data_IF_138257806048
#
_entry.id   IF_138257806048
#
_cell.length_a   1.000
_cell.length_b   1.000
_cell.length_c   1.000
_cell.angle_alpha   90.00
_cell.angle_beta   90.00
_cell.angle_gamma   90.00
#
_symmetry.space_group_name_H-M   'P 1'
#
loop_
_entity.id
_entity.type
_entity.pdbx_description
1 polymer ?
#
# COMPACT_ATOMS: atom_id res chain seq x y z
N UNK A 1 -32.40 -1.43 47.71
CA UNK A 1 -31.50 -0.59 46.44
C UNK A 1 -30.55 -1.23 46.02
N UNK A 2 -30.45 -1.72 44.98
CA UNK A 2 -28.67 -2.12 44.14
C UNK A 2 -28.77 -0.87 43.50
N UNK A 3 -27.29 -0.58 43.19
CA UNK A 3 -27.10 0.24 42.19
C UNK A 3 -25.17 0.35 42.08
N UNK A 4 -25.44 -0.54 40.72
CA UNK A 4 -24.33 -0.53 40.12
C UNK A 4 -24.31 -1.20 38.52
N UNK A 5 -23.50 -0.79 38.01
CA UNK A 5 -22.91 0.41 37.19
C UNK A 5 -23.54 0.75 35.56
N UNK A 6 -23.15 2.00 35.41
CA UNK A 6 -23.58 2.19 33.87
C UNK A 6 -22.68 2.09 32.80
N UNK A 7 -22.78 0.78 32.39
CA UNK A 7 -21.04 0.83 31.51
C UNK A 7 -21.62 1.18 30.09
N UNK A 8 -21.81 2.51 29.66
CA UNK A 8 -21.43 3.68 28.40
C UNK A 8 -20.47 4.25 28.63
N UNK A 9 -19.47 3.61 28.38
CA UNK A 9 -17.95 4.72 27.82
C UNK A 9 -18.67 4.96 26.63
N UNK A 10 -18.83 6.37 26.67
CA UNK A 10 -19.35 6.76 25.37
C UNK A 10 -19.04 6.55 23.84
N UNK A 11 -19.54 6.05 23.20
CA UNK A 11 -19.08 5.23 22.37
C UNK A 11 -18.77 6.66 20.97
N UNK A 12 -18.86 8.04 21.21
CA UNK A 12 -18.65 8.90 20.46
C UNK A 12 -17.09 9.60 21.24
N UNK A 13 -16.43 9.11 22.45
CA UNK A 13 -15.51 9.02 22.89
C UNK A 13 -14.57 7.53 22.24
N UNK A 14 -15.07 6.59 21.74
CA UNK A 14 -14.39 5.65 21.45
C UNK A 14 -13.66 5.42 20.13
N UNK A 15 -14.95 6.40 19.21
CA UNK A 15 -14.42 6.55 17.79
C UNK A 15 -13.69 8.00 17.49
N UNK A 16 -14.32 9.15 18.25
CA UNK A 16 -13.04 10.59 19.05
C UNK A 16 -11.64 9.58 18.85
N UNK A 17 -11.14 8.78 19.91
CA UNK A 17 -9.98 8.53 20.12
C UNK A 17 -9.14 7.46 18.93
N UNK A 18 -10.34 6.70 17.69
CA UNK A 18 -9.75 5.85 16.84
C UNK A 18 -9.35 7.00 16.06
N UNK A 19 -10.15 8.41 16.10
CA UNK A 19 -9.49 9.32 14.52
C UNK A 19 -8.63 9.88 15.00
N UNK A 20 -8.26 10.23 16.26
CA UNK A 20 -7.36 11.05 16.50
C UNK A 20 -5.85 9.83 16.51
N UNK A 21 -5.87 8.65 16.97
CA UNK A 21 -5.17 7.91 16.48
C UNK A 21 -4.87 7.34 14.91
N UNK A 22 -5.53 7.37 14.02
CA UNK A 22 -5.80 7.48 12.78
C UNK A 22 -4.50 8.51 12.09
N UNK A 23 -5.53 9.69 12.03
CA UNK A 23 -4.64 10.78 12.12
C UNK A 23 -3.49 11.00 12.37
N UNK A 24 -2.51 10.52 13.46
CA UNK A 24 -1.46 10.48 13.78
C UNK A 24 -0.25 9.38 13.39
N UNK A 25 -1.21 8.55 12.74
CA UNK A 25 -0.73 7.49 11.95
C UNK A 25 -0.53 8.01 10.28
N UNK A 26 -0.60 8.51 9.66
CA UNK A 26 -0.94 9.25 8.66
C UNK A 26 0.44 9.74 8.32
N UNK A 27 1.27 10.66 9.30
CA UNK A 27 2.07 11.08 8.95
C UNK A 27 3.88 10.67 9.61
N UNK A 28 3.86 9.56 9.58
CA UNK A 28 4.56 8.90 10.22
C UNK A 28 5.62 8.02 9.18
N UNK A 29 6.82 9.19 8.61
CA UNK A 29 7.89 9.06 8.17
C UNK A 29 8.70 7.88 8.92
N UNK A 30 8.50 6.85 9.77
CA UNK A 30 9.03 5.82 10.75
C UNK A 30 9.55 4.99 9.00
N UNK A 31 10.60 5.45 8.74
CA UNK A 31 12.01 4.74 8.07
C UNK A 31 11.88 3.65 6.83
N UNK A 32 11.43 4.45 5.47
CA UNK A 32 11.87 3.71 4.74
C UNK A 32 12.59 2.55 4.59
N UNK A 33 13.86 3.12 5.37
CA UNK A 33 15.24 1.83 6.11
C UNK A 33 14.41 0.58 6.60
N UNK A 34 13.76 1.06 7.34
CA UNK A 34 13.48 -0.13 8.36
C UNK A 34 12.30 -1.09 7.72
N UNK A 35 11.48 -0.47 6.85
CA UNK A 35 10.56 -1.10 5.69
C UNK A 35 11.26 -1.77 4.75
N UNK A 36 12.69 -1.32 4.59
CA UNK A 36 13.54 -2.16 3.68
C UNK A 36 14.53 -3.24 4.11
N UNK A 37 14.82 -2.87 4.79
CA UNK A 37 15.57 -4.45 5.54
C UNK A 37 15.16 -5.35 5.13
N UNK A 38 13.76 -6.20 5.76
CA UNK A 38 13.15 -7.32 5.39
C UNK A 38 13.95 -7.82 3.67
N UNK A 39 13.40 -6.97 2.93
CA UNK A 39 13.49 -6.78 1.52
C UNK A 39 15.02 -7.47 1.31
N UNK A 40 15.84 -6.30 1.99
CA UNK A 40 17.12 -6.83 1.83
C UNK A 40 17.29 -7.61 1.70
N UNK A 41 17.24 -8.23 3.25
CA UNK A 41 17.73 -9.70 3.52
C UNK A 41 16.95 -10.95 2.67
N UNK A 42 15.92 -10.33 2.11
CA UNK A 42 15.47 -11.41 0.65
C UNK A 42 15.52 -11.62 -0.38
N UNK A 43 15.93 -10.11 -1.22
CA UNK A 43 16.35 -10.13 -2.25
C UNK A 43 17.37 -9.65 -2.40
N UNK A 44 18.60 -9.17 -1.63
CA UNK A 44 19.91 -8.51 -1.39
C UNK A 44 19.66 -7.09 -2.11
N UNK A 45 20.70 -6.32 -1.18
CA UNK A 45 21.14 -4.72 -1.28
C UNK A 45 20.89 -4.52 -2.88
N UNK A 46 21.72 -5.14 -3.47
CA UNK A 46 22.71 -4.79 -4.61
C UNK A 46 21.25 -5.00 -5.73
N UNK A 47 20.29 -5.58 -5.64
CA UNK A 47 19.37 -5.59 -6.71
C UNK A 47 18.35 -4.65 -6.67
N UNK A 48 18.22 -4.39 -5.20
CA UNK A 48 17.11 -3.38 -4.75
C UNK A 48 17.83 -2.11 -5.35
N UNK A 49 19.03 -1.72 -5.33
CA UNK A 49 19.46 -0.73 -5.44
C UNK A 49 19.46 -0.60 -7.42
N UNK A 50 19.62 -1.68 -7.63
CA UNK A 50 19.90 -2.19 -9.30
C UNK A 50 19.13 -1.33 -10.16
N UNK A 51 17.28 -2.28 -9.46
CA UNK A 51 16.35 -1.50 -10.01
C UNK A 51 15.86 -0.35 -9.35
N UNK A 52 16.18 0.09 -8.46
CA UNK A 52 16.12 1.53 -8.23
C UNK A 52 16.67 2.46 -8.98
N UNK A 53 18.00 2.30 -9.33
CA UNK A 53 18.81 2.75 -10.47
C UNK A 53 17.90 3.05 -12.04
N UNK A 54 17.62 1.68 -12.75
CA UNK A 54 16.74 1.33 -13.61
C UNK A 54 15.49 2.74 -13.34
N UNK A 55 15.06 2.74 -12.71
CA UNK A 55 13.54 3.40 -12.57
C UNK A 55 14.15 4.76 -12.37
N UNK A 56 15.21 5.20 -12.47
CA UNK A 56 15.57 6.82 -12.33
C UNK A 56 15.53 7.29 -10.96
N UNK A 57 16.19 6.52 -10.12
CA UNK A 57 16.18 6.31 -8.51
C UNK A 57 14.86 6.42 -8.03
N UNK A 58 13.88 6.54 -8.49
CA UNK A 58 12.73 6.83 -7.67
C UNK A 58 12.36 4.70 -6.67
N UNK A 59 11.64 5.66 -5.34
CA UNK A 59 11.29 4.76 -4.52
C UNK A 59 10.94 3.12 -5.11
N UNK A 60 11.26 1.91 -4.95
CA UNK A 60 10.78 0.86 -5.24
C UNK A 60 9.46 0.96 -4.15
N UNK A 61 7.90 -0.13 -4.90
CA UNK A 61 7.15 -0.30 -3.66
C UNK A 61 7.55 -1.69 -3.25
N UNK A 62 7.16 -1.57 -2.05
CA UNK A 62 7.71 -2.76 -0.94
C UNK A 62 6.20 -3.40 -0.28
N UNK A 63 5.83 -4.70 -1.10
CA UNK A 63 4.40 -4.74 -0.20
C UNK A 63 4.90 -6.30 0.90
N UNK A 64 4.38 -6.46 1.88
CA UNK A 64 4.69 -7.33 2.78
C UNK A 64 3.03 -7.52 3.46
N UNK A 65 2.71 -8.81 3.44
CA UNK A 65 1.73 -9.39 4.05
C UNK A 65 2.30 -10.57 4.75
N UNK A 66 1.86 -10.93 5.85
CA UNK A 66 2.92 -12.11 7.00
C UNK A 66 4.38 -12.30 6.32
N UNK A 67 4.72 -13.43 5.87
CA UNK A 67 6.03 -13.94 5.66
C UNK A 67 5.81 -13.38 3.82
N UNK A 68 5.29 -13.25 3.48
CA UNK A 68 5.08 -13.17 1.94
C UNK A 68 5.19 -11.52 1.64
N UNK A 69 5.94 -11.32 0.32
CA UNK A 69 6.89 -10.38 0.10
C UNK A 69 6.99 -10.28 -1.58
N UNK A 70 6.24 -8.74 -1.91
CA UNK A 70 7.05 -8.27 -3.16
C UNK A 70 8.03 -7.08 -3.22
N UNK A 71 8.26 -6.88 -4.52
CA UNK A 71 9.14 -5.69 -4.35
C UNK A 71 8.02 -5.28 -6.48
N UNK A 72 7.73 -4.12 -6.06
CA UNK A 72 7.24 -3.49 -7.38
C UNK A 72 8.02 -2.10 -7.95
N UNK A 73 8.25 -1.72 -9.28
CA UNK A 73 8.46 -0.73 -9.56
C UNK A 73 7.52 0.31 -9.31
N UNK A 74 7.98 1.90 -9.08
CA UNK A 74 7.39 2.87 -9.13
C UNK A 74 6.35 3.28 -10.53
N UNK A 75 5.11 3.65 -10.09
CA UNK A 75 4.33 3.76 -11.34
C UNK A 75 4.19 5.24 -12.12
N UNK A 76 4.71 5.00 -13.50
CA UNK A 76 4.79 6.54 -14.19
C UNK A 76 3.23 6.90 -14.52
N UNK A 77 3.26 8.01 -15.23
CA UNK A 77 2.56 9.11 -15.53
C UNK A 77 1.20 7.84 -16.40
N UNK A 78 2.39 7.61 -17.17
CA UNK A 78 1.20 6.43 -18.42
C UNK A 78 0.39 5.29 -17.38
N UNK A 79 1.42 4.57 -16.52
CA UNK A 79 0.42 3.80 -15.74
C UNK A 79 -0.53 4.07 -14.94
N UNK A 80 0.05 5.27 -14.35
CA UNK A 80 -1.74 5.88 -13.29
C UNK A 80 -2.49 6.33 -14.36
N UNK A 81 -2.30 6.95 -15.71
CA UNK A 81 -3.84 7.26 -17.09
C UNK A 81 -4.32 5.71 -17.12
N UNK A 82 -3.49 4.78 -17.25
CA UNK A 82 -4.14 3.07 -17.85
C UNK A 82 -4.99 2.68 -16.59
N UNK A 83 -4.27 3.37 -15.42
CA UNK A 83 -5.07 2.58 -14.01
C UNK A 83 -6.34 3.37 -14.34
N UNK A 84 -6.52 4.53 -14.44
CA UNK A 84 -7.82 5.56 -14.32
C UNK A 84 -8.91 5.21 -15.15
N UNK A 85 -8.06 4.58 -16.30
CA UNK A 85 -8.73 4.43 -17.86
C UNK A 85 -9.48 3.05 -17.32
N UNK A 86 -9.05 2.37 -17.33
CA UNK A 86 -9.29 0.67 -16.33
C UNK A 86 -10.60 0.67 -15.26
N UNK A 87 -10.21 1.47 -14.41
CA UNK A 87 -11.07 1.90 -13.76
C UNK A 87 -12.77 2.11 -13.92
N UNK A 88 -12.75 2.93 -15.19
CA UNK A 88 -14.11 3.28 -15.91
C UNK A 88 -14.39 2.26 -16.89
N UNK A 89 -13.85 1.66 -17.04
CA UNK A 89 -13.98 0.79 -17.85
C UNK A 89 -14.55 -0.78 -17.23
N UNK A 90 -13.92 -1.26 -16.49
CA UNK A 90 -13.71 -2.57 -16.08
C UNK A 90 -13.55 -3.13 -14.33
N UNK A 91 -13.46 -1.38 -14.28
CA UNK A 91 -13.96 -1.46 -12.64
C UNK A 91 -12.47 -1.56 -11.62
N UNK A 92 -12.97 -1.01 -10.12
CA UNK A 92 -11.89 -0.78 -9.53
C UNK A 92 -10.81 -2.00 -9.42
N UNK A 93 -11.46 -2.95 -9.03
CA UNK A 93 -10.44 -4.44 -8.80
C UNK A 93 -9.39 -5.14 -9.20
N UNK A 94 -10.25 -4.67 -10.81
CA UNK A 94 -9.55 -5.32 -12.30
C UNK A 94 -8.33 -4.40 -12.66
N UNK A 95 -8.62 -2.77 -12.60
CA UNK A 95 -7.71 -1.83 -12.73
C UNK A 95 -6.66 -1.90 -11.46
N UNK A 96 -6.51 -2.62 -10.35
CA UNK A 96 -5.58 -2.46 -9.33
C UNK A 96 -4.57 -3.97 -9.91
N UNK A 97 -5.34 -5.11 -10.18
CA UNK A 97 -5.04 -6.27 -10.55
C UNK A 97 -4.10 -6.19 -11.54
N UNK A 98 -4.63 -5.23 -12.73
CA UNK A 98 -4.02 -4.95 -13.89
C UNK A 98 -2.52 -4.22 -13.51
N UNK A 99 -3.06 -2.86 -12.70
CA UNK A 99 -1.58 -2.18 -12.85
C UNK A 99 -0.65 -2.80 -11.73
N UNK A 100 -0.89 -3.76 -10.65
CA UNK A 100 -0.18 -4.72 -9.81
C UNK A 100 0.92 -5.56 -10.75
N UNK A 101 0.16 -6.43 -11.55
CA UNK A 101 0.84 -7.28 -12.97
C UNK A 101 1.99 -6.45 -13.57
N UNK A 102 1.69 -5.13 -13.45
CA UNK A 102 2.50 -4.10 -14.59
C UNK A 102 4.01 -3.50 -13.94
N UNK A 103 3.45 -3.57 -12.69
CA UNK A 103 4.51 -2.78 -11.73
C UNK A 103 5.05 -3.57 -11.28
N UNK A 104 5.21 -5.04 -10.78
CA UNK A 104 5.52 -6.50 -10.70
C UNK A 104 6.92 -6.48 -11.19
N UNK A 105 8.27 -5.90 -9.96
CA UNK A 105 9.26 -6.89 -10.64
C UNK A 105 9.28 -8.16 -10.14
N UNK A 106 9.49 -8.47 -8.52
CA UNK A 106 9.86 -10.42 -7.77
C UNK A 106 8.87 -10.18 -6.53
N UNK A 107 8.10 -11.39 -6.07
CA UNK A 107 7.86 -11.41 -4.78
C UNK A 107 7.36 -13.10 -4.57
N UNK A 108 6.63 -13.37 -3.90
CA UNK A 108 5.79 -14.32 -3.69
C UNK A 108 4.31 -14.43 -4.48
N UNK A 109 3.73 -15.49 -5.30
CA UNK A 109 2.77 -15.33 -5.91
C UNK A 109 1.55 -15.51 -4.92
N UNK A 110 1.51 -16.23 -3.91
CA UNK A 110 0.36 -16.66 -3.01
C UNK A 110 -0.37 -14.56 -2.83
N UNK A 111 0.71 -13.91 -2.57
CA UNK A 111 0.12 -12.09 -2.40
C UNK A 111 -1.15 -11.64 -3.62
N UNK A 112 -0.80 -12.79 -4.83
CA UNK A 112 -2.00 -12.14 -5.99
C UNK A 112 -2.74 -13.40 -6.29
N UNK A 113 -2.28 -14.80 -5.47
CA UNK A 113 -3.13 -15.56 -5.85
C UNK A 113 -3.90 -16.09 -5.08
N UNK A 114 -3.51 -15.71 -3.86
CA UNK A 114 -4.77 -15.89 -2.37
C UNK A 114 -5.73 -14.34 -2.32
N UNK A 115 -7.37 -14.97 -2.04
CA UNK A 115 -7.89 -13.71 -2.01
C UNK A 115 -7.79 -12.91 -0.84
N UNK A 116 -7.58 -13.41 0.17
CA UNK A 116 -7.15 -12.83 2.04
C UNK A 116 -6.09 -11.89 1.44
N UNK A 117 -5.18 -12.56 0.81
CA UNK A 117 -3.77 -11.37 0.47
C UNK A 117 -3.25 -10.64 -0.05
N UNK A 118 -4.55 -10.98 -1.08
CA UNK A 118 -4.99 -10.46 -2.62
C UNK A 118 -5.50 -8.73 -2.17
N UNK A 119 -6.57 -8.95 -1.12
CA UNK A 119 -7.05 -7.79 -0.45
C UNK A 119 -6.36 -6.75 0.40
N UNK A 120 -5.51 -7.62 1.46
CA UNK A 120 -4.30 -6.49 1.63
C UNK A 120 -3.63 -5.80 0.93
N UNK A 121 -2.81 -6.54 -0.01
CA UNK A 121 -2.31 -6.15 -1.09
C UNK A 121 -2.79 -4.65 -1.95
N UNK A 122 -4.11 -4.84 -2.58
CA UNK A 122 -5.15 -4.35 -2.89
C UNK A 122 -4.84 -3.00 -2.44
N UNK A 123 -5.45 -3.07 -1.00
CA UNK A 123 -6.11 -1.55 -0.26
C UNK A 123 -4.28 -1.30 -0.50
N UNK A 124 -3.11 -1.61 -0.53
CA UNK A 124 -1.60 -1.19 -0.02
C UNK A 124 -1.50 -0.18 -1.39
N UNK A 125 -1.87 -1.14 -2.83
CA UNK A 125 -1.34 -0.58 -4.25
C UNK A 125 -2.67 0.06 -4.43
N UNK A 126 -3.97 0.29 -4.11
CA UNK A 126 -4.91 1.57 -4.66
C UNK A 126 -4.39 2.97 -3.33
N UNK A 127 -4.28 2.83 -1.93
CA UNK A 127 -3.85 3.99 -1.21
C UNK A 127 -2.79 4.89 -2.45
N UNK A 128 -1.91 3.67 -2.20
CA UNK A 128 -0.37 4.74 -2.66
C UNK A 128 -1.21 5.23 -4.31
N UNK A 129 -1.56 4.71 -5.10
CA UNK A 129 -1.85 5.49 -7.00
C UNK A 129 -2.77 6.37 -6.43
N UNK A 130 -3.96 6.03 -5.38
CA UNK A 130 -5.00 7.63 -5.08
C UNK A 130 -3.23 8.71 -4.19
N UNK A 131 -2.93 8.45 -3.57
CA UNK A 131 -2.05 9.30 -3.42
C UNK A 131 -0.97 10.11 -4.49
N UNK A 132 -0.84 9.03 -5.22
CA UNK A 132 -0.36 9.64 -6.56
C UNK A 132 -0.60 10.03 -7.56
N UNK A 133 -2.07 10.03 -7.57
CA UNK A 133 -2.91 10.81 -8.60
C UNK A 133 -2.65 12.59 -7.99
N UNK A 134 -2.96 12.68 -6.69
CA UNK A 134 -2.51 14.15 -6.12
C UNK A 134 -1.20 14.59 -6.74
N UNK A 135 -0.24 13.88 -6.69
CA UNK A 135 0.90 14.51 -7.28
C UNK A 135 0.98 14.96 -8.31
N UNK A 136 1.07 13.75 -8.90
CA UNK A 136 0.59 13.80 -10.96
C UNK A 136 -0.46 14.76 -11.60
N UNK A 137 -1.63 15.31 -10.39
CA UNK A 137 -2.50 15.59 -11.65
C UNK A 137 -3.01 17.23 -11.11
N UNK A 138 -2.17 17.82 -10.60
CA UNK A 138 -2.48 19.25 -9.98
C UNK A 138 -3.24 19.99 -10.68
N UNK A 139 -4.39 20.30 -10.69
CA UNK A 139 -5.29 21.15 -11.73
C UNK A 139 -5.07 22.83 -10.83
#
# INVERSE_FOLDING_TARGET
>A
MKTKPNPTSDLRSVFANRQAKESAKVDSEVSIEEKRKPFIDRFGAEKLDQWKKEYGGRQLIYLKHENDMAVLRPPTADDLGEYMMSIGTNGMSKAVAFILEQLWLEGDHPLVEDEDKFIAVFLQINNLLEGKKADYFRF
#
